data_IF_831616238587
#
_entry.id   IF_831616238587
#
_cell.length_a   1.000
_cell.length_b   1.000
_cell.length_c   1.000
_cell.angle_alpha   90.00
_cell.angle_beta   90.00
_cell.angle_gamma   90.00
#
_symmetry.space_group_name_H-M   'P 1'
#
loop_
_entity.id
_entity.type
_entity.pdbx_description
1 polymer ?
#
# COMPACT_ATOMS: atom_id res chain seq x y z
N UNK A 1 -23.15 11.86 0.67
CA UNK A 1 -22.61 10.34 0.65
C UNK A 1 -22.56 10.27 -0.78
N UNK A 2 -20.95 9.88 -1.02
CA UNK A 2 -20.88 9.18 -2.54
C UNK A 2 -21.53 7.76 -2.75
N UNK A 3 -22.35 8.09 -3.79
CA UNK A 3 -22.77 6.52 -4.24
C UNK A 3 -21.63 5.74 -5.84
N UNK A 4 -20.74 5.34 -5.79
CA UNK A 4 -20.44 4.11 -5.83
C UNK A 4 -21.19 3.58 -6.95
N UNK A 5 -20.54 4.28 -8.51
CA UNK A 5 -21.80 3.63 -9.44
C UNK A 5 -20.68 2.45 -9.86
N UNK A 6 -21.54 1.42 -10.14
CA UNK A 6 -21.03 0.23 -10.87
C UNK A 6 -21.11 0.19 -12.55
N UNK A 7 -19.90 -0.01 -13.23
CA UNK A 7 -20.63 0.27 -14.62
C UNK A 7 -21.03 -0.93 -15.26
N UNK A 8 -22.15 -0.49 -15.68
CA UNK A 8 -23.38 -1.92 -15.74
C UNK A 8 -22.60 -2.89 -16.87
N UNK A 9 -21.85 -2.39 -17.56
CA UNK A 9 -20.86 -3.13 -18.98
C UNK A 9 -20.05 -4.26 -18.45
N UNK A 10 -18.91 -3.55 -17.47
CA UNK A 10 -17.87 -4.45 -17.33
C UNK A 10 -18.40 -5.46 -15.41
N UNK A 11 -19.26 -5.17 -14.87
CA UNK A 11 -19.77 -5.00 -13.86
C UNK A 11 -18.46 -4.19 -12.57
N UNK A 12 -17.92 -3.69 -12.81
CA UNK A 12 -16.65 -3.48 -12.09
C UNK A 12 -16.64 -1.77 -11.28
N UNK A 13 -16.54 -1.86 -10.15
CA UNK A 13 -16.01 -0.11 -9.56
C UNK A 13 -15.94 0.81 -10.47
N UNK A 14 -16.66 1.50 -10.84
CA UNK A 14 -16.50 3.27 -11.50
C UNK A 14 -15.46 3.66 -10.46
N UNK A 15 -14.20 3.98 -10.53
CA UNK A 15 -13.62 4.90 -9.81
C UNK A 15 -14.31 5.98 -10.13
N UNK A 16 -14.56 6.83 -8.81
CA UNK A 16 -15.44 8.24 -8.63
C UNK A 16 -13.93 9.58 -8.85
N UNK A 17 -13.42 8.96 -10.23
CA UNK A 17 -12.37 10.05 -10.72
C UNK A 17 -12.94 10.87 -11.49
N UNK A 18 -12.62 12.10 -11.38
CA UNK A 18 -13.32 13.58 -11.88
C UNK A 18 -11.64 13.10 -13.47
N UNK A 19 -11.35 11.88 -14.04
CA UNK A 19 -10.14 11.52 -15.17
C UNK A 19 -9.03 11.74 -13.96
N UNK A 20 -8.60 11.81 -12.62
CA UNK A 20 -7.54 11.70 -12.20
C UNK A 20 -7.29 10.02 -11.54
N UNK A 21 -5.93 9.79 -11.73
CA UNK A 21 -5.15 8.76 -11.72
C UNK A 21 -5.17 9.13 -9.57
N UNK A 22 -5.15 7.91 -9.04
CA UNK A 22 -4.78 7.89 -8.08
C UNK A 22 -4.01 7.02 -7.49
N UNK A 23 -3.10 7.03 -6.79
CA UNK A 23 -1.88 6.49 -5.84
C UNK A 23 -2.81 5.39 -5.08
N UNK A 24 -2.42 3.73 -5.46
CA UNK A 24 -3.40 2.67 -5.05
C UNK A 24 -1.98 2.10 -4.23
N UNK A 25 -0.58 2.35 -4.63
CA UNK A 25 0.49 1.66 -3.99
C UNK A 25 1.74 2.81 -3.99
N UNK A 26 1.86 3.13 -2.41
CA UNK A 26 2.08 3.92 -1.77
C UNK A 26 3.25 3.87 -0.41
N UNK A 27 4.25 4.41 -0.09
CA UNK A 27 5.18 4.12 1.35
C UNK A 27 4.92 5.35 2.04
N UNK A 28 4.45 4.73 3.54
CA UNK A 28 4.40 6.15 4.55
C UNK A 28 5.90 5.92 5.60
N UNK A 29 6.21 6.88 6.55
CA UNK A 29 7.30 6.89 7.63
C UNK A 29 7.11 5.61 8.04
N UNK A 30 6.01 4.45 7.95
CA UNK A 30 6.11 3.50 8.62
C UNK A 30 6.60 2.64 7.77
N UNK A 31 6.79 2.81 6.22
CA UNK A 31 8.21 1.70 5.30
C UNK A 31 9.25 2.07 6.13
N UNK A 32 9.84 1.77 7.36
CA UNK A 32 11.53 2.23 7.50
C UNK A 32 12.30 2.70 6.62
N UNK A 33 12.76 1.82 5.34
CA UNK A 33 13.87 2.51 4.36
C UNK A 33 13.34 3.05 3.09
N UNK A 34 12.17 3.25 3.00
CA UNK A 34 11.93 4.02 1.80
C UNK A 34 10.84 4.82 1.77
N UNK A 35 9.99 4.96 2.75
CA UNK A 35 9.12 5.50 3.11
C UNK A 35 9.37 7.20 3.75
N UNK A 36 9.39 8.29 2.89
CA UNK A 36 9.73 9.60 3.50
C UNK A 36 8.85 10.67 4.03
N UNK A 37 7.22 10.34 3.37
CA UNK A 37 6.24 11.42 3.78
C UNK A 37 5.41 10.84 5.14
N UNK A 38 4.94 11.20 6.06
CA UNK A 38 3.86 10.80 7.18
C UNK A 38 2.52 10.90 6.44
N UNK A 39 1.72 10.17 6.66
CA UNK A 39 0.21 9.73 6.13
C UNK A 39 -0.23 10.90 6.65
N UNK A 40 -0.07 11.95 7.13
CA UNK A 40 -0.78 13.13 7.28
C UNK A 40 -0.17 13.73 5.70
N UNK A 41 0.86 14.25 5.35
CA UNK A 41 1.31 14.80 4.34
C UNK A 41 1.35 14.02 3.30
N UNK A 42 1.02 12.39 3.32
CA UNK A 42 0.72 12.29 2.48
C UNK A 42 -0.99 12.66 1.98
N UNK A 43 -1.75 12.41 2.90
CA UNK A 43 -3.04 12.82 2.88
C UNK A 43 -3.50 14.23 2.21
N UNK A 44 -2.57 15.14 2.76
CA UNK A 44 -2.83 16.79 2.42
C UNK A 44 -2.25 16.51 0.92
N UNK A 45 -1.00 16.16 0.45
CA UNK A 45 -0.70 15.54 -1.14
C UNK A 45 -2.23 15.70 -2.10
N UNK A 46 -2.72 14.36 -1.46
CA UNK A 46 -4.21 14.04 -2.28
C UNK A 46 -4.87 14.88 -2.18
N UNK A 47 -5.46 15.61 -0.89
CA UNK A 47 -6.69 16.75 -0.70
C UNK A 47 -6.04 17.83 -1.66
N UNK A 48 -4.65 18.20 -1.54
CA UNK A 48 -4.47 19.61 -2.66
C UNK A 48 -4.74 19.06 -4.63
N UNK A 49 -4.45 17.92 -4.49
CA UNK A 49 -3.92 17.47 -5.90
C UNK A 49 -5.75 16.80 -6.44
N UNK A 50 -6.64 17.44 -5.38
CA UNK A 50 -8.35 16.95 -5.30
C UNK A 50 -7.98 15.44 -5.67
N UNK A 51 -7.30 14.23 -5.19
CA UNK A 51 -7.59 13.52 -5.13
C UNK A 51 -8.78 12.77 -4.26
N UNK A 52 -9.43 11.95 -4.53
CA UNK A 52 -10.75 11.43 -3.66
C UNK A 52 -10.66 9.75 -2.77
N UNK A 53 -9.63 9.32 -2.93
CA UNK A 53 -9.09 8.24 -3.07
C UNK A 53 -7.29 8.12 -2.94
N UNK A 54 -7.38 7.34 -2.13
CA UNK A 54 -5.53 6.85 -1.95
C UNK A 54 -5.45 5.57 -1.22
N UNK A 55 -4.40 5.00 -1.79
CA UNK A 55 -4.31 4.14 -0.81
C UNK A 55 -2.66 3.88 -0.49
N UNK A 56 -2.27 2.87 0.52
CA UNK A 56 -1.34 2.86 1.60
C UNK A 56 -0.56 1.32 1.77
N UNK A 57 1.01 0.90 1.21
CA UNK A 57 0.81 -0.06 1.36
C UNK A 57 2.30 -0.49 1.72
N UNK A 58 2.40 -0.13 2.87
CA UNK A 58 3.94 -0.28 3.31
C UNK A 58 4.54 -1.41 3.69
N UNK A 59 6.31 -1.22 3.25
CA UNK A 59 6.99 -2.90 3.26
C UNK A 59 6.85 -3.35 4.54
N UNK A 60 5.73 -4.87 4.53
CA UNK A 60 5.65 -5.98 5.68
C UNK A 60 5.40 -5.03 6.87
N UNK A 61 4.27 -4.05 6.89
CA UNK A 61 3.56 -3.23 8.14
C UNK A 61 2.47 -2.74 7.75
N UNK A 62 1.70 -2.80 8.28
CA UNK A 62 0.03 -2.26 8.87
C UNK A 62 0.13 -1.09 9.78
N UNK A 63 0.77 -0.56 10.18
CA UNK A 63 1.07 0.23 11.59
C UNK A 63 0.87 1.57 10.95
N UNK A 64 0.88 1.67 9.70
CA UNK A 64 0.12 2.98 9.46
C UNK A 64 -0.79 3.16 9.43
N UNK A 65 -1.76 2.00 9.37
CA UNK A 65 -3.49 2.13 8.47
C UNK A 65 -4.12 3.13 10.26
N UNK A 66 -4.37 2.66 11.10
CA UNK A 66 -5.03 3.20 12.22
C UNK A 66 -5.02 5.12 11.44
N UNK A 67 -3.74 5.71 11.08
CA UNK A 67 -3.57 6.95 10.81
C UNK A 67 -4.02 7.40 9.43
N UNK A 68 -4.09 6.26 8.54
CA UNK A 68 -4.93 6.45 7.50
C UNK A 68 -5.95 6.67 7.36
N UNK A 69 -6.97 5.32 8.04
CA UNK A 69 -8.40 5.05 8.20
C UNK A 69 -9.08 6.65 8.87
N UNK A 70 -8.51 7.32 10.07
CA UNK A 70 -8.61 7.78 10.93
C UNK A 70 -8.20 9.34 10.19
N UNK A 71 -7.34 9.74 9.51
CA UNK A 71 -7.16 11.28 9.11
C UNK A 71 -7.86 11.39 7.93
N UNK A 72 -7.95 10.44 6.61
CA UNK A 72 -8.60 10.15 5.64
C UNK A 72 -10.01 10.46 5.73
N UNK A 73 -10.78 9.86 7.02
CA UNK A 73 -11.95 10.30 7.48
C UNK A 73 -12.48 11.73 7.36
N UNK A 74 -11.20 12.20 8.47
CA UNK A 74 -11.35 13.63 7.98
C UNK A 74 -11.17 14.64 7.02
N UNK A 75 -10.48 14.44 6.47
CA UNK A 75 -9.85 14.74 4.86
C UNK A 75 -11.18 14.48 3.85
N UNK A 76 -11.80 13.72 4.13
CA UNK A 76 -12.57 13.54 2.98
C UNK A 76 -12.04 12.40 2.07
N UNK A 77 -11.01 12.10 2.15
CA UNK A 77 -10.42 11.07 1.37
C UNK A 77 -10.85 9.77 1.56
N UNK A 78 -11.14 9.01 0.82
CA UNK A 78 -11.50 7.14 0.52
C UNK A 78 -10.24 6.37 0.80
N UNK A 79 -9.59 5.73 2.09
CA UNK A 79 -8.70 5.49 2.18
C UNK A 79 -8.51 3.66 1.03
N UNK A 80 -7.68 2.86 0.87
CA UNK A 80 -7.58 2.29 0.65
C UNK A 80 -6.42 1.58 1.12
N UNK A 81 -6.13 1.06 2.52
CA UNK A 81 -5.39 -0.12 3.17
C UNK A 81 -4.54 -1.23 2.55
N UNK A 82 -3.57 -1.23 2.42
CA UNK A 82 -3.02 -2.20 1.85
C UNK A 82 -1.48 -2.69 2.76
N UNK A 83 -0.67 -3.25 1.67
CA UNK A 83 0.78 -4.13 2.56
C UNK A 83 1.30 -4.65 1.00
N UNK A 84 2.69 -4.43 1.10
CA UNK A 84 3.18 -4.67 0.38
C UNK A 84 4.41 -6.29 1.06
N UNK A 85 3.50 -7.07 0.70
CA UNK A 85 4.53 -8.47 1.66
C UNK A 85 5.63 -8.94 0.43
N UNK A 86 5.68 -9.45 1.38
CA UNK A 86 7.31 -10.03 0.84
C UNK A 86 6.99 -11.80 0.30
N UNK A 87 7.00 -11.98 -0.76
CA UNK A 87 7.04 -13.54 -1.18
C UNK A 87 8.36 -14.45 -1.06
N UNK A 88 7.98 -15.28 -0.88
CA UNK A 88 9.41 -16.36 -1.14
C UNK A 88 9.05 -17.65 -1.69
N UNK A 89 9.82 -17.67 -2.97
CA UNK A 89 9.32 -18.99 -3.83
C UNK A 89 9.80 -20.38 -3.00
N UNK A 90 8.99 -21.72 -2.92
CA UNK A 90 8.92 -22.44 -2.71
C UNK A 90 10.05 -22.95 -3.06
N UNK A 91 10.81 -22.91 -3.97
CA UNK A 91 12.11 -23.64 -4.15
C UNK A 91 13.58 -23.23 -3.93
N UNK A 92 13.25 -21.62 -3.06
CA UNK A 92 14.29 -21.00 -2.55
C UNK A 92 14.35 -22.04 -0.62
N UNK A 93 14.57 -23.16 -1.08
CA UNK A 93 14.59 -24.20 -0.06
C UNK A 93 15.86 -23.79 0.78
N UNK A 94 17.14 -22.98 0.59
CA UNK A 94 18.44 -23.20 0.81
C UNK A 94 18.30 -21.57 0.83
N UNK A 95 18.00 -21.40 2.47
CA UNK A 95 18.52 -19.71 2.60
C UNK A 95 19.93 -19.89 3.03
N UNK A 96 21.01 -20.26 2.18
CA UNK A 96 22.40 -20.00 2.41
C UNK A 96 22.50 -18.12 2.54
N UNK A 97 22.72 -17.71 4.04
CA UNK A 97 23.55 -16.57 4.27
C UNK A 97 24.43 -16.37 2.99
N UNK A 98 23.93 -15.91 1.73
CA UNK A 98 25.67 -15.25 0.81
C UNK A 98 26.56 -14.94 2.16
N UNK A 99 27.53 -15.65 2.38
CA UNK A 99 28.72 -15.16 3.26
C UNK A 99 29.20 -13.79 2.53
N UNK A 100 29.38 -13.47 0.90
CA UNK A 100 29.42 -11.97 0.59
C UNK A 100 28.81 -11.01 1.28
N UNK A 101 27.50 -11.34 2.04
CA UNK A 101 26.87 -9.85 2.39
C UNK A 101 27.66 -9.74 3.62
N UNK A 102 28.34 -10.41 4.39
CA UNK A 102 29.16 -10.37 5.70
C UNK A 102 30.32 -8.87 5.54
N UNK A 103 30.88 -9.07 4.30
CA UNK A 103 32.36 -8.23 3.51
C UNK A 103 31.61 -7.30 2.94
N UNK A 104 30.42 -6.51 3.07
CA UNK A 104 30.08 -5.52 2.36
C UNK A 104 30.28 -5.11 1.32
N UNK A 105 30.79 -6.08 0.22
CA UNK A 105 30.98 -6.21 -0.98
C UNK A 105 30.10 -7.11 -1.94
N UNK A 106 28.63 -5.87 -2.42
CA UNK A 106 27.51 -6.25 -3.59
C UNK A 106 26.20 -6.93 -2.38
N UNK A 107 25.17 -6.08 -3.09
CA UNK A 107 23.94 -6.48 -2.38
C UNK A 107 23.32 -8.17 -2.60
N UNK A 108 23.05 -8.45 -1.57
CA UNK A 108 22.69 -9.83 -1.35
C UNK A 108 21.12 -9.90 -2.18
N UNK A 109 20.98 -11.06 -3.31
CA UNK A 109 19.85 -11.40 -3.83
C UNK A 109 19.30 -11.73 -3.08
N UNK A 110 18.57 -11.10 -1.89
CA UNK A 110 17.30 -11.55 -1.33
C UNK A 110 16.15 -12.53 -2.02
N UNK A 111 15.89 -13.70 -2.32
CA UNK A 111 15.41 -14.24 -2.65
C UNK A 111 13.92 -14.16 -2.87
N UNK A 112 13.21 -12.86 -2.45
CA UNK A 112 12.08 -12.63 -2.18
C UNK A 112 11.06 -11.51 -2.86
N UNK A 113 10.08 -11.80 -3.60
CA UNK A 113 9.03 -10.90 -4.43
C UNK A 113 8.20 -10.19 -3.82
N UNK A 114 8.06 -8.58 -3.97
CA UNK A 114 6.85 -7.76 -3.36
C UNK A 114 5.78 -8.64 -4.19
N UNK A 115 4.48 -8.52 -3.24
CA UNK A 115 3.47 -8.21 -3.94
C UNK A 115 2.52 -7.34 -2.91
N UNK A 116 1.83 -6.54 -4.03
CA UNK A 116 1.10 -5.44 -3.43
C UNK A 116 -0.46 -6.01 -3.34
N UNK A 117 -0.81 -5.75 -2.04
CA UNK A 117 -1.92 -6.29 -1.56
C UNK A 117 -3.17 -5.19 -1.22
N UNK A 118 -4.11 -4.99 -1.52
CA UNK A 118 -5.03 -4.01 -1.09
C UNK A 118 -6.59 -4.55 -0.35
N UNK A 119 -6.78 -4.34 0.62
CA UNK A 119 -8.33 -4.51 0.66
C UNK A 119 -9.50 -3.88 0.85
N UNK A 120 -10.38 -4.48 0.09
CA UNK A 120 -11.81 -3.61 -0.64
C UNK A 120 -12.65 -4.18 0.60
N UNK A 121 -12.55 -5.16 1.33
CA UNK A 121 -13.44 -5.13 2.54
C UNK A 121 -13.35 -5.11 4.03
N UNK A 122 -13.90 -4.89 4.81
CA UNK A 122 -13.32 -5.06 6.48
C UNK A 122 -12.96 -6.64 6.84
N UNK A 123 -13.62 -7.70 5.97
CA UNK A 123 -12.76 -9.48 5.95
C UNK A 123 -11.47 -9.02 6.15
N UNK A 124 -11.20 -7.80 4.03
CA UNK A 124 -9.86 -8.20 3.78
C UNK A 124 -9.04 -7.50 4.69
N UNK A 125 -9.31 -6.32 4.77
CA UNK A 125 -8.58 -5.81 6.09
C UNK A 125 -7.96 -6.47 7.66
N UNK A 126 -9.00 -7.47 8.12
CA UNK A 126 -8.80 -8.13 9.00
C UNK A 126 -7.61 -9.42 8.47
N UNK A 127 -7.88 -9.83 7.43
CA UNK A 127 -6.60 -10.49 6.85
C UNK A 127 -5.40 -10.01 6.25
N UNK A 128 -5.04 -8.76 5.99
CA UNK A 128 -3.70 -8.51 6.49
C UNK A 128 -3.15 -8.29 7.57
N UNK A 129 -4.18 -8.13 8.72
CA UNK A 129 -3.66 -8.49 10.26
C UNK A 129 -2.90 -9.35 10.84
#
# INVERSE_FOLDING_TARGET
>A
MMRHEIDKKTGLLVPPTNGKIFPIHAHTTYSMLDGVSTVEEYLDYCVKEKLDSCGCTDHGYIMGHYDLLRLAKLKGIKPMPGLEAYLKSESDTDYEINPSLVDGKKGGNFNYFHLTLLATTQDGLRNLM
#
